data_IF_690688375296
#
_entry.id   IF_690688375296
#
_cell.length_a   1.000
_cell.length_b   1.000
_cell.length_c   1.000
_cell.angle_alpha   90.00
_cell.angle_beta   90.00
_cell.angle_gamma   90.00
#
_symmetry.space_group_name_H-M   'P 1'
#
loop_
_entity.id
_entity.type
_entity.pdbx_description
1 polymer ?
#
# COMPACT_ATOMS: atom_id res chain seq x y z
N UNK A 1 8.33 2.77 6.39
CA UNK A 1 9.49 3.61 6.58
C UNK A 1 9.85 4.90 6.59
N UNK A 2 10.89 5.50 7.36
CA UNK A 2 10.64 6.90 7.91
C UNK A 2 9.87 7.98 7.50
N UNK A 3 9.65 8.07 6.40
CA UNK A 3 9.13 9.48 5.09
C UNK A 3 7.58 8.81 6.16
N UNK A 4 6.88 7.69 5.60
CA UNK A 4 5.41 7.29 5.87
C UNK A 4 5.19 7.13 7.69
N UNK A 5 6.17 7.09 8.26
CA UNK A 5 5.96 7.30 9.78
C UNK A 5 6.01 8.72 10.02
N UNK A 6 6.70 9.59 9.45
CA UNK A 6 6.65 10.90 9.78
C UNK A 6 5.70 11.92 9.14
N UNK A 7 4.81 10.87 8.13
CA UNK A 7 3.56 11.87 7.77
C UNK A 7 2.34 11.41 8.89
N UNK A 8 2.76 10.03 9.15
CA UNK A 8 1.66 9.84 10.39
C UNK A 8 1.70 10.60 11.79
N UNK A 9 3.05 11.06 12.24
CA UNK A 9 3.26 11.73 13.01
C UNK A 9 2.23 13.19 13.33
N UNK A 10 2.32 13.46 12.30
CA UNK A 10 1.52 14.84 11.21
C UNK A 10 -0.10 14.49 10.60
N UNK A 11 -0.15 13.34 11.09
CA UNK A 11 -1.73 12.83 10.96
C UNK A 11 -2.20 13.09 9.38
N UNK A 12 -0.85 13.01 8.47
CA UNK A 12 -0.89 12.82 7.09
C UNK A 12 -0.69 11.32 6.18
N UNK A 13 -1.89 11.05 5.71
CA UNK A 13 -2.28 10.10 4.89
C UNK A 13 -1.41 9.81 3.52
N UNK A 14 -1.01 8.57 3.32
CA UNK A 14 0.07 7.90 2.63
C UNK A 14 -0.78 7.42 1.20
N UNK A 15 -0.92 8.23 0.55
CA UNK A 15 -1.58 7.61 -1.05
C UNK A 15 -0.57 7.36 -1.89
N UNK A 16 0.18 6.43 -2.70
CA UNK A 16 1.00 6.24 -3.48
C UNK A 16 0.08 6.32 -4.60
N UNK A 17 0.75 6.73 -5.95
CA UNK A 17 0.09 6.65 -7.61
C UNK A 17 1.57 6.66 -8.57
N UNK A 18 1.16 5.81 -9.63
CA UNK A 18 0.20 4.64 -9.81
C UNK A 18 0.77 3.30 -9.64
N UNK A 19 0.15 2.87 -8.89
CA UNK A 19 1.05 1.47 -8.53
C UNK A 19 0.43 0.38 -9.30
N UNK A 20 1.17 -0.34 -9.86
CA UNK A 20 0.41 -1.56 -11.17
C UNK A 20 0.93 -3.00 -10.61
N UNK A 21 2.18 -2.69 -10.27
CA UNK A 21 2.97 -3.90 -9.82
C UNK A 21 2.95 -4.91 -8.74
N UNK A 22 2.41 -6.19 -8.58
CA UNK A 22 2.39 -7.04 -7.64
C UNK A 22 3.45 -6.50 -6.60
N UNK A 23 4.58 -6.96 -7.00
CA UNK A 23 5.49 -6.54 -5.67
C UNK A 23 5.45 -5.51 -4.98
N UNK A 24 5.40 -4.35 -6.05
CA UNK A 24 5.17 -2.82 -5.77
C UNK A 24 4.38 -2.65 -4.48
N UNK A 25 3.00 -3.20 -5.31
CA UNK A 25 2.12 -3.00 -4.18
C UNK A 25 1.90 -3.85 -3.13
N UNK A 26 2.85 -4.75 -2.87
CA UNK A 26 3.33 -5.53 -1.21
C UNK A 26 4.17 -4.83 -0.51
N UNK A 27 4.96 -4.55 -1.27
CA UNK A 27 6.71 -3.52 -0.57
C UNK A 27 5.46 -2.51 -0.04
N UNK A 28 4.79 -1.61 -1.03
CA UNK A 28 4.28 -0.31 -0.17
C UNK A 28 3.22 -0.82 1.05
N UNK A 29 2.38 -1.69 0.96
CA UNK A 29 1.64 -2.56 2.13
C UNK A 29 2.32 -2.98 2.81
N UNK A 30 3.37 -2.84 3.64
CA UNK A 30 4.30 -3.87 3.99
C UNK A 30 5.46 -1.79 4.82
N UNK A 31 5.30 -1.42 4.08
CA UNK A 31 5.85 -0.26 4.33
C UNK A 31 4.84 0.91 5.31
N UNK A 32 3.45 0.11 5.49
CA UNK A 32 2.29 1.10 6.13
C UNK A 32 1.71 2.35 5.25
N UNK A 33 1.83 2.37 3.88
CA UNK A 33 0.80 3.00 3.47
C UNK A 33 -0.65 2.73 3.57
N UNK A 34 -1.32 4.11 3.61
CA UNK A 34 -3.00 4.14 4.01
C UNK A 34 -4.04 3.59 2.72
N UNK A 35 -2.99 3.73 1.84
CA UNK A 35 -3.69 3.37 0.41
C UNK A 35 -3.06 3.26 -0.85
N UNK A 36 -3.66 2.70 -1.91
CA UNK A 36 -2.37 2.89 -3.21
C UNK A 36 -3.61 2.85 -4.28
N UNK A 37 -3.23 3.85 -5.27
CA UNK A 37 -4.04 4.07 -6.29
C UNK A 37 -3.26 3.59 -7.54
N UNK A 38 -4.31 2.37 -8.16
CA UNK A 38 -4.06 1.72 -9.23
C UNK A 38 -4.66 2.27 -10.33
N UNK A 39 -4.41 1.33 -11.85
CA UNK A 39 -5.06 1.54 -12.68
C UNK A 39 -5.55 0.24 -12.96
N UNK A 40 -5.26 -0.83 -12.27
CA UNK A 40 -5.87 -1.81 -11.99
C UNK A 40 -6.77 -2.21 -10.38
N UNK A 41 -7.71 -2.04 -10.56
CA UNK A 41 -8.26 -2.04 -8.89
C UNK A 41 -8.28 -3.40 -8.61
N UNK A 42 -9.18 -4.43 -9.64
CA UNK A 42 -9.15 -5.43 -9.58
C UNK A 42 -8.06 -6.93 -9.04
N UNK A 43 -6.75 -6.10 -9.89
CA UNK A 43 -5.25 -6.46 -9.46
C UNK A 43 -5.34 -6.67 -7.95
N UNK A 44 -5.37 -4.82 -8.37
CA UNK A 44 -4.84 -4.39 -6.51
C UNK A 44 -5.38 -5.04 -5.14
N UNK A 45 -7.38 -5.23 -5.14
CA UNK A 45 -7.59 -5.97 -5.07
C UNK A 45 -7.31 -7.50 -4.00
N UNK A 46 -6.97 -8.02 -5.35
CA UNK A 46 -6.46 -9.66 -5.35
C UNK A 46 -5.41 -9.30 -4.36
N UNK A 47 -3.76 -8.98 -4.80
CA UNK A 47 -3.11 -9.01 -3.96
C UNK A 47 -3.80 -7.88 -2.72
N UNK A 48 -3.92 -7.20 -2.10
CA UNK A 48 -4.43 -6.86 -0.87
C UNK A 48 -5.08 -8.07 -0.06
N UNK A 49 -5.76 -8.83 -0.80
CA UNK A 49 -6.76 -9.88 -0.08
C UNK A 49 -5.72 -11.23 0.45
N UNK A 50 -4.70 -11.82 -0.59
CA UNK A 50 -3.44 -12.46 -0.47
C UNK A 50 -2.39 -12.18 0.53
N UNK A 51 -2.13 -10.71 0.45
CA UNK A 51 -1.18 -10.07 1.69
C UNK A 51 -1.73 -10.12 2.91
N UNK A 52 -3.20 -9.90 2.83
CA UNK A 52 -3.58 -9.62 4.16
C UNK A 52 -3.72 -10.84 4.94
N UNK A 53 -4.32 -12.27 4.45
CA UNK A 53 -4.02 -13.37 4.89
C UNK A 53 -2.80 -14.17 5.07
N UNK A 54 -1.67 -13.50 4.63
CA UNK A 54 -0.32 -13.64 5.22
C UNK A 54 0.44 -13.18 6.51
N UNK A 55 -0.59 -12.43 6.76
CA UNK A 55 -0.55 -11.45 8.34
C UNK A 55 -1.47 -11.81 9.19
N UNK A 56 -1.91 -12.58 9.26
CA UNK A 56 -2.65 -13.27 9.93
C UNK A 56 -2.00 -14.39 10.79
#
# INVERSE_FOLDING_TARGET
PKFVTQCHEKKIEVLPWTVNDEEDIVKLLNCGVDGIISDYPNKLYRVYIQWKEEQK
#
